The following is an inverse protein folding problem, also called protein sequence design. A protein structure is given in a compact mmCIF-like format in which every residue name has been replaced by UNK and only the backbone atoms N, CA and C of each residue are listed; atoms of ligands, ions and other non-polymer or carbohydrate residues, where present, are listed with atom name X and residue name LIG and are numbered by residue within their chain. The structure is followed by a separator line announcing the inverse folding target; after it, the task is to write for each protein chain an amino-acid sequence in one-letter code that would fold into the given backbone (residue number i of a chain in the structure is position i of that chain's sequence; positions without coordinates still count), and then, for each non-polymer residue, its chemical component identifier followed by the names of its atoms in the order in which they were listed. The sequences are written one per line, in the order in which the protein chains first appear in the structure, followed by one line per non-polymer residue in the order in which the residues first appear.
data_IF_385031858639
#
_entry.id   IF_385031858639
#
_cell.length_a   1.000
_cell.length_b   1.000
_cell.length_c   1.000
_cell.angle_alpha   90.00
_cell.angle_beta   90.00
_cell.angle_gamma   90.00
#
_symmetry.space_group_name_H-M   'P 1'
#
loop_
_entity.id
_entity.type
_entity.pdbx_description
1 polymer ?
#
# COMPACT_ATOMS: atom_id res chain seq x y z
N UNK A 1 -2.96 -8.41 -41.15
CA UNK A 1 -2.89 -9.19 -39.75
C UNK A 1 -2.62 -7.77 -39.00
N UNK A 2 -3.68 -6.64 -38.83
CA UNK A 2 -3.36 -5.45 -38.20
C UNK A 2 -3.36 -5.94 -36.49
N UNK A 3 -2.07 -6.30 -35.86
CA UNK A 3 -1.91 -6.85 -34.46
C UNK A 3 -3.05 -6.21 -33.40
N UNK A 4 -3.78 -6.58 -32.98
CA UNK A 4 -4.28 -5.83 -31.79
C UNK A 4 -3.61 -5.93 -30.74
N UNK A 5 -2.87 -4.14 -29.89
CA UNK A 5 -2.03 -3.71 -28.97
C UNK A 5 -2.60 -4.63 -27.81
N UNK A 6 -1.80 -5.90 -27.73
CA UNK A 6 -1.93 -6.46 -26.37
C UNK A 6 -2.27 -5.46 -25.11
N UNK A 7 -2.51 -5.94 -24.00
CA UNK A 7 -2.74 -5.22 -22.57
C UNK A 7 -1.67 -4.61 -21.81
N UNK A 8 -0.53 -5.41 -21.94
CA UNK A 8 0.53 -5.05 -21.65
C UNK A 8 1.28 -3.83 -22.70
N UNK A 9 0.62 -3.23 -23.88
CA UNK A 9 0.82 -1.90 -24.70
C UNK A 9 0.02 -0.53 -23.65
N UNK A 10 -1.28 -1.28 -23.75
CA UNK A 10 -2.15 -0.36 -23.10
C UNK A 10 -1.87 -0.22 -21.55
N UNK A 11 -1.31 -0.75 -20.56
CA UNK A 11 -1.15 -0.74 -19.63
C UNK A 11 0.49 -0.32 -19.48
N UNK A 12 0.86 0.15 -20.56
CA UNK A 12 2.22 0.76 -20.53
C UNK A 12 1.95 2.41 -20.98
N UNK A 13 0.99 2.09 -21.43
CA UNK A 13 0.34 3.78 -22.06
C UNK A 13 0.09 4.34 -21.07
N UNK A 14 -0.86 3.91 -20.05
CA UNK A 14 -1.58 4.47 -19.41
C UNK A 14 -0.24 4.86 -18.08
N UNK A 15 0.87 3.95 -17.87
CA UNK A 15 1.55 4.45 -16.57
C UNK A 15 2.35 5.19 -17.51
N UNK A 16 2.88 5.44 -18.36
CA UNK A 16 3.43 6.89 -19.35
C UNK A 16 2.44 7.84 -19.17
N UNK A 17 1.24 8.20 -19.17
CA UNK A 17 0.05 9.35 -18.72
C UNK A 17 0.34 9.59 -17.42
N UNK A 18 0.63 8.34 -16.47
CA UNK A 18 0.15 8.59 -15.02
C UNK A 18 1.60 9.51 -14.25
N UNK A 19 2.70 8.74 -15.36
CA UNK A 19 3.92 9.66 -14.80
C UNK A 19 4.19 11.03 -15.09
N UNK A 20 3.23 11.34 -15.97
CA UNK A 20 3.60 12.64 -16.60
C UNK A 20 2.70 13.70 -15.63
N UNK A 21 1.47 13.14 -15.36
CA UNK A 21 0.52 14.01 -14.24
C UNK A 21 0.75 13.82 -13.03
N UNK A 22 0.99 12.77 -12.60
CA UNK A 22 1.04 12.01 -11.13
C UNK A 22 2.20 12.06 -10.12
N UNK A 23 3.05 12.84 -10.07
CA UNK A 23 4.16 13.38 -9.29
C UNK A 23 3.56 14.19 -7.63
N UNK A 24 2.40 14.73 -8.10
CA UNK A 24 2.25 15.37 -6.66
C UNK A 24 1.50 14.21 -5.82
N UNK A 25 0.77 12.97 -6.09
CA UNK A 25 0.21 12.64 -5.79
C UNK A 25 0.78 11.42 -5.24
N UNK A 26 1.90 11.12 -5.60
CA UNK A 26 3.18 10.25 -5.09
C UNK A 26 3.70 11.01 -3.66
N UNK A 27 4.05 11.96 -3.43
CA UNK A 27 4.40 13.03 -2.37
C UNK A 27 3.65 12.94 -1.56
N UNK A 28 2.20 12.89 -1.99
CA UNK A 28 1.49 12.83 -0.88
C UNK A 28 0.97 12.25 0.41
N UNK A 29 1.29 10.98 -0.15
CA UNK A 29 1.71 9.84 0.92
C UNK A 29 2.96 9.43 1.21
N UNK A 30 4.06 9.42 0.80
CA UNK A 30 5.50 9.25 0.69
C UNK A 30 6.02 10.71 1.89
N UNK A 31 5.74 11.82 1.59
CA UNK A 31 5.68 12.56 2.88
C UNK A 31 5.75 12.55 4.40
N UNK A 32 4.19 12.37 4.17
CA UNK A 32 3.68 12.10 5.70
C UNK A 32 4.07 10.78 6.38
N UNK A 33 4.53 9.61 5.25
CA UNK A 33 5.23 8.43 6.03
C UNK A 33 6.68 8.70 6.53
N UNK A 34 7.25 9.46 5.42
CA UNK A 34 8.85 9.99 6.27
C UNK A 34 8.74 10.56 7.14
N UNK A 35 8.35 12.19 7.25
CA UNK A 35 7.91 12.83 8.44
C UNK A 35 7.74 11.60 9.58
N UNK A 36 6.84 10.60 9.65
CA UNK A 36 6.46 10.09 10.10
C UNK A 36 7.91 9.21 10.99
N UNK A 37 8.35 9.07 10.18
CA UNK A 37 9.51 7.81 10.19
C UNK A 37 10.62 8.77 10.98
N UNK A 38 10.52 10.18 10.93
CA UNK A 38 11.65 10.95 10.97
C UNK A 38 11.25 11.39 13.03
N UNK A 39 9.93 11.62 13.44
CA UNK A 39 9.42 11.53 14.50
C UNK A 39 10.05 10.10 15.16
N UNK A 40 9.36 8.46 14.56
CA UNK A 40 9.77 7.64 15.67
C UNK A 40 11.56 7.70 15.89
N UNK A 41 12.27 8.45 14.84
CA UNK A 41 13.37 7.67 14.73
C UNK A 41 14.08 9.09 16.22
N UNK A 42 13.48 10.56 16.07
CA UNK A 42 14.03 11.67 16.62
C UNK A 42 13.14 11.79 18.51
N UNK A 43 12.09 11.43 18.09
CA UNK A 43 11.04 11.52 19.36
C UNK A 43 12.09 10.81 20.66
N UNK A 44 12.31 9.31 20.18
CA UNK A 44 12.73 8.53 21.45
C UNK A 44 14.18 8.87 21.87
N UNK A 45 14.68 9.69 20.77
CA UNK A 45 16.15 10.01 21.53
C UNK A 45 16.40 11.39 22.55
N UNK A 46 15.12 12.06 22.47
CA UNK A 46 14.43 13.50 22.87
C UNK A 46 13.44 13.10 24.02
N UNK A 47 12.69 12.22 23.71
CA UNK A 47 11.90 12.35 25.15
C UNK A 47 12.07 11.41 26.01
N UNK A 48 13.35 10.52 26.33
CA UNK A 48 13.87 9.86 27.24
C UNK A 48 12.78 8.68 27.52
N UNK A 49 12.92 8.60 29.07
CA UNK A 49 12.11 6.70 29.50
C UNK A 49 11.15 7.38 29.56
N UNK A 50 9.86 7.75 29.23
CA UNK A 50 8.83 8.09 29.36
C UNK A 50 7.76 7.84 28.50
N UNK A 51 8.19 6.89 27.28
CA UNK A 51 8.03 6.32 26.03
C UNK A 51 6.58 4.88 26.87
N UNK A 52 5.51 4.92 26.76
CA UNK A 52 4.88 3.94 26.83
C UNK A 52 4.83 2.89 25.36
N UNK A 53 4.94 2.14 25.63
CA UNK A 53 5.49 0.66 24.85
C UNK A 53 7.51 0.46 24.77
N UNK A 54 7.85 1.66 25.47
CA UNK A 54 9.44 1.39 25.46
C UNK A 54 10.07 0.32 25.81
N UNK A 55 9.46 -0.54 26.49
CA UNK A 55 10.05 -1.91 27.09
C UNK A 55 9.99 -3.06 25.91
N UNK A 56 8.93 -2.44 25.28
CA UNK A 56 8.28 -3.65 24.60
C UNK A 56 8.93 -3.74 22.95
N UNK A 57 9.43 -2.50 22.83
CA UNK A 57 10.20 -1.59 21.60
C UNK A 57 11.73 -2.43 22.10
N UNK A 58 11.85 -1.76 23.17
CA UNK A 58 13.46 -2.42 23.90
C UNK A 58 13.38 -4.24 23.40
N UNK A 59 12.69 -4.63 23.72
CA UNK A 59 12.68 -6.29 23.98
C UNK A 59 13.11 -6.52 22.38
N UNK A 60 12.29 -5.66 21.63
CA UNK A 60 12.38 -6.30 20.17
C UNK A 60 13.26 -5.71 19.50
N UNK A 61 13.81 -4.98 19.76
CA UNK A 61 15.43 -4.57 19.46
C UNK A 61 16.40 -5.28 19.68
N UNK A 62 16.32 -5.66 21.10
CA UNK A 62 17.12 -6.40 21.69
C UNK A 62 17.35 -7.66 21.02
N UNK A 63 16.16 -8.30 20.87
CA UNK A 63 15.83 -9.94 20.36
C UNK A 63 16.91 -10.23 18.80
N UNK A 64 16.86 -9.07 17.88
CA UNK A 64 17.20 -8.51 17.01
C UNK A 64 18.50 -7.81 16.96
N UNK A 65 19.42 -8.11 18.28
CA UNK A 65 20.90 -7.70 18.30
C UNK A 65 21.34 -6.61 18.38
N UNK A 66 20.15 -5.63 18.54
CA UNK A 66 20.82 -4.16 18.80
C UNK A 66 21.17 -3.78 19.89
N UNK A 67 22.47 -3.05 20.74
CA UNK A 67 23.26 -3.46 21.46
C UNK A 67 23.37 -1.84 21.66
N UNK A 68 22.88 -0.55 21.06
CA UNK A 68 22.46 0.44 21.72
C UNK A 68 21.05 1.21 20.69
N UNK A 69 20.47 2.02 21.46
CA UNK A 69 19.27 2.51 20.93
C UNK A 69 18.50 1.86 20.78
N UNK A 70 17.77 1.03 21.73
CA UNK A 70 16.97 -0.58 21.68
C UNK A 70 15.96 -0.26 21.20
N UNK A 71 15.68 0.66 21.65
CA UNK A 71 13.81 1.37 21.69
C UNK A 71 13.84 1.98 20.46
N UNK A 72 14.72 3.23 20.10
CA UNK A 72 14.50 3.70 18.92
C UNK A 72 14.38 2.44 17.34
N UNK A 73 15.34 1.44 17.40
CA UNK A 73 15.53 0.40 16.51
C UNK A 73 14.28 -0.76 16.75
N UNK A 74 13.97 -0.89 17.81
CA UNK A 74 12.84 -1.69 17.95
C UNK A 74 11.13 -1.18 17.59
N UNK A 75 11.37 0.26 18.26
CA UNK A 75 10.61 1.04 17.32
C UNK A 75 9.93 0.80 15.89
N UNK A 76 11.24 0.76 15.27
CA UNK A 76 11.33 1.21 13.90
C UNK A 76 11.10 0.19 13.05
N UNK A 77 11.58 -1.46 13.74
CA UNK A 77 11.39 -2.47 13.57
C UNK A 77 9.98 -3.19 13.52
N UNK A 78 9.11 -2.97 14.83
CA UNK A 78 7.84 -3.22 14.96
C UNK A 78 6.52 -2.46 13.95
N UNK A 79 6.56 -0.92 13.74
CA UNK A 79 6.13 -0.23 13.51
C UNK A 79 6.36 0.17 11.76
N UNK A 80 7.26 -0.01 11.58
CA UNK A 80 7.32 0.58 9.84
C UNK A 80 7.27 -0.04 9.36
N UNK A 81 7.02 -1.57 9.00
CA UNK A 81 6.20 -2.89 8.18
C UNK A 81 4.80 -2.29 7.78
N UNK A 82 4.23 -2.22 9.26
CA UNK A 82 2.36 -1.43 9.23
C UNK A 82 2.56 -0.30 8.84
N UNK A 83 3.38 0.79 9.04
CA UNK A 83 3.40 1.94 8.13
C UNK A 83 3.47 1.90 6.53
N UNK A 84 4.43 1.23 6.51
CA UNK A 84 4.54 1.11 4.87
C UNK A 84 3.46 0.33 4.34
N UNK A 85 2.46 -0.81 4.86
CA UNK A 85 1.23 -1.36 4.36
C UNK A 85 0.49 -0.04 4.68
N UNK A 86 0.39 0.63 5.34
CA UNK A 86 -0.71 1.33 5.30
C UNK A 86 -0.60 2.96 4.84
N UNK A 87 0.48 3.57 4.61
CA UNK A 87 0.56 4.77 3.30
C UNK A 87 1.02 4.21 1.93
N UNK A 88 1.72 2.76 2.34
CA UNK A 88 1.31 2.36 0.82
C UNK A 88 -0.44 1.84 -0.14
N UNK A 89 -0.69 1.63 0.98
CA UNK A 89 -2.46 1.61 0.55
C UNK A 89 -3.21 2.71 0.36
N UNK A 90 -2.29 3.93 0.86
CA UNK A 90 -3.37 5.06 0.98
C UNK A 90 -2.95 5.70 -0.45
N UNK A 91 -1.06 5.51 -0.70
CA UNK A 91 -0.92 5.91 -2.28
C UNK A 91 -1.58 5.54 -3.32
N UNK A 92 -1.66 4.05 -3.34
CA UNK A 92 -2.44 3.14 -4.38
C UNK A 92 -3.99 3.33 -4.19
N UNK A 93 -4.69 3.59 -3.36
CA UNK A 93 -5.91 4.07 -3.25
C UNK A 93 -6.37 5.09 -4.27
N UNK A 94 -5.40 6.20 -3.73
CA UNK A 94 -5.61 7.40 -4.55
C UNK A 94 -5.16 7.19 -5.62
N UNK A 95 -4.21 6.49 -6.56
CA UNK A 95 -3.26 6.64 -7.77
C UNK A 95 -4.49 6.15 -8.33
N UNK A 96 -5.19 5.09 -7.95
CA UNK A 96 -5.97 3.92 -8.81
C UNK A 96 -7.20 4.87 -9.05
N UNK A 97 -7.83 5.42 -7.58
CA UNK A 97 -9.12 6.37 -7.81
C UNK A 97 -8.99 7.40 -9.08
N UNK A 98 -7.70 8.36 -9.02
CA UNK A 98 -7.48 9.45 -9.86
C UNK A 98 -7.49 8.71 -11.16
N UNK A 99 -6.84 7.76 -11.70
CA UNK A 99 -6.55 7.04 -12.50
C UNK A 99 -8.11 6.72 -13.16
N UNK A 100 -8.85 5.87 -12.96
CA UNK A 100 -10.63 5.76 -12.93
C UNK A 100 -11.36 7.14 -12.87
N UNK A 101 -11.25 8.24 -12.32
CA UNK A 101 -11.90 9.59 -12.01
C UNK A 101 -11.92 10.43 -13.06
N UNK A 102 -9.97 10.09 -13.76
CA UNK A 102 -9.59 11.06 -14.69
C UNK A 102 -10.12 10.39 -16.01
N UNK A 103 -9.92 8.71 -16.14
CA UNK A 103 -10.64 8.23 -17.59
C UNK A 103 -12.33 8.37 -17.90
N UNK A 104 -13.08 7.97 -16.62
CA UNK A 104 -14.24 8.58 -16.82
C UNK A 104 -14.73 9.77 -17.51
N UNK A 105 -13.81 11.19 -16.39
CA UNK A 105 -14.38 12.42 -17.06
C UNK A 105 -13.82 12.66 -17.98
N UNK A 106 -13.01 12.47 -19.13
CA UNK A 106 -12.83 12.64 -19.93
C UNK A 106 -12.83 11.83 -21.13
N UNK A 107 -14.03 11.07 -20.97
CA UNK A 107 -14.83 9.78 -21.73
C UNK A 107 -13.65 8.73 -22.44
N UNK A 108 -12.65 8.98 -21.58
CA UNK A 108 -11.53 7.68 -22.08
C UNK A 108 -11.86 6.47 -21.82
N UNK A 109 -13.21 6.31 -20.88
CA UNK A 109 -13.45 5.00 -20.99
C UNK A 109 -14.93 4.76 -22.38
N UNK A 110 -15.12 5.39 -22.95
CA UNK A 110 -15.95 5.10 -23.84
C UNK A 110 -15.25 5.52 -25.08
N UNK A 111 -13.71 6.04 -25.50
CA UNK A 111 -12.65 5.57 -26.35
C UNK A 111 -12.46 3.97 -26.20
N UNK A 112 -11.75 3.99 -25.41
CA UNK A 112 -11.31 2.46 -25.15
C UNK A 112 -12.28 1.25 -25.60
N UNK A 113 -13.93 1.76 -25.61
CA UNK A 113 -14.65 0.69 -25.45
C UNK A 113 -15.57 0.93 -27.20
N UNK A 114 -14.96 2.04 -28.04
CA UNK A 114 -15.05 1.91 -29.01
C UNK A 114 -13.54 1.59 -30.00
N UNK A 115 -12.31 1.66 -29.18
CA UNK A 115 -11.74 0.98 -29.49
C UNK A 115 -11.65 -0.63 -29.79
N UNK A 116 -11.18 -1.36 -30.77
CA UNK A 116 -11.15 -2.66 -30.80
C UNK A 116 -10.17 -3.55 -29.78
N UNK A 117 -10.66 -3.25 -28.49
CA UNK A 117 -10.41 -4.05 -26.89
C UNK A 117 -11.66 -4.42 -26.72
N UNK A 118 -11.21 -5.63 -25.87
CA UNK A 118 -12.14 -6.46 -25.44
C UNK A 118 -12.40 -6.06 -23.56
N UNK A 119 -13.32 -6.04 -23.45
CA UNK A 119 -13.51 -5.88 -21.66
C UNK A 119 -12.42 -6.19 -21.06
N UNK A 120 -12.39 -7.11 -21.21
CA UNK A 120 -11.47 -8.17 -20.44
C UNK A 120 -9.92 -7.98 -20.29
N UNK A 121 -9.58 -7.34 -21.59
CA UNK A 121 -8.51 -6.51 -21.54
C UNK A 121 -7.91 -5.07 -21.08
N UNK A 122 -9.13 -4.51 -21.31
CA UNK A 122 -9.56 -3.31 -20.51
C UNK A 122 -9.29 -3.50 -18.90
N UNK A 123 -10.05 -4.37 -18.31
CA UNK A 123 -10.16 -5.01 -17.23
C UNK A 123 -8.25 -5.94 -16.47
N UNK A 124 -7.32 -6.40 -17.47
CA UNK A 124 -6.67 -6.71 -17.38
C UNK A 124 -5.58 -5.84 -17.38
N UNK A 125 -5.57 -4.34 -18.15
CA UNK A 125 -5.22 -3.50 -18.46
C UNK A 125 -4.73 -2.62 -17.39
N UNK A 126 -6.07 -2.40 -16.61
CA UNK A 126 -6.33 -1.37 -15.34
C UNK A 126 -6.06 -2.05 -14.17
N UNK A 127 -6.04 -3.45 -14.10
CA UNK A 127 -5.44 -4.39 -13.26
C UNK A 127 -4.13 -4.56 -12.77
N UNK A 128 -3.19 -4.39 -13.96
CA UNK A 128 -1.79 -4.49 -14.12
C UNK A 128 -1.39 -2.87 -13.81
N UNK A 129 -2.00 -2.18 -14.23
CA UNK A 129 -1.26 -0.55 -13.64
C UNK A 129 -1.12 -0.33 -11.95
N UNK A 130 -2.73 -0.82 -10.98
CA UNK A 130 -2.80 -1.05 -10.23
C UNK A 130 -2.05 -2.04 -9.53
N UNK A 131 -1.29 -2.97 -9.99
CA UNK A 131 -0.27 -3.91 -9.27
C UNK A 131 1.11 -2.98 -9.26
N UNK A 132 1.14 -2.48 -10.40
CA UNK A 132 2.57 -1.86 -10.51
C UNK A 132 2.83 -0.69 -9.90
N UNK A 133 1.80 0.28 -9.89
CA UNK A 133 1.54 1.03 -9.09
C UNK A 133 1.68 1.00 -7.43
N UNK A 134 0.84 -0.61 -6.16
CA UNK A 134 1.45 -1.19 -5.82
C UNK A 134 2.59 -1.12 -5.35
N UNK A 135 3.20 -2.09 -6.23
CA UNK A 135 4.57 -2.23 -5.83
C UNK A 135 5.26 -1.22 -5.69
N UNK A 136 5.35 -0.10 -6.94
CA UNK A 136 5.84 0.89 -6.66
C UNK A 136 6.09 1.63 -5.76
N UNK A 137 5.05 1.98 -4.74
CA UNK A 137 4.46 2.48 -3.65
C UNK A 137 5.27 1.51 -2.14
N UNK A 138 5.22 0.72 -2.44
CA UNK A 138 5.45 -0.50 -1.57
C UNK A 138 6.89 -0.40 -1.54
N UNK A 139 7.43 -0.52 -2.36
CA UNK A 139 9.23 0.00 -2.74
C UNK A 139 9.66 0.88 -2.41
N UNK A 140 9.32 2.02 -2.50
CA UNK A 140 9.64 3.42 -2.08
C UNK A 140 9.37 3.48 -0.60
N UNK A 141 8.17 2.97 -0.14
CA UNK A 141 8.03 3.01 1.29
C UNK A 141 9.10 2.19 2.18
N UNK A 142 9.22 0.89 1.69
CA UNK A 142 9.97 -0.14 2.56
C UNK A 142 11.85 0.35 2.45
N UNK A 143 12.04 0.99 0.98
CA UNK A 143 13.12 1.52 1.01
C UNK A 143 13.62 3.00 1.74
N UNK A 144 12.25 3.77 2.02
CA UNK A 144 12.41 4.90 3.19
C UNK A 144 12.35 4.33 4.66
N UNK A 145 11.90 3.23 4.63
CA UNK A 145 12.26 2.59 6.24
C UNK A 145 13.40 1.74 6.27
N UNK A 146 13.93 0.91 5.63
CA UNK A 146 14.91 0.44 5.72
C UNK A 146 16.12 1.60 5.47
N UNK A 147 16.27 2.86 4.96
CA UNK A 147 17.13 3.77 5.19
C UNK A 147 16.98 4.50 6.54
N UNK A 148 15.89 4.73 7.25
CA UNK A 148 15.68 5.39 8.35
C UNK A 148 16.00 4.14 9.34
N UNK A 149 16.14 2.81 9.52
CA UNK A 149 17.14 2.35 9.98
C UNK A 149 18.14 1.99 10.27
N UNK A 150 18.91 2.08 8.46
CA UNK A 150 20.16 2.26 8.22
C UNK A 150 20.48 3.57 8.90
N UNK A 151 20.55 4.41 8.35
CA UNK A 151 20.91 5.70 9.30
C UNK A 151 20.95 5.88 10.85
N UNK A 152 19.89 5.44 11.08
CA UNK A 152 19.67 4.81 12.99
C UNK A 152 20.92 4.08 13.64
N UNK A 153 21.03 3.03 13.36
CA UNK A 153 22.42 1.81 13.05
C UNK A 153 23.79 2.61 12.65
N UNK A 154 23.58 3.54 11.99
CA UNK A 154 25.24 4.41 11.99
C UNK A 154 25.28 5.42 12.27
N UNK A 155 24.01 5.75 12.60
CA UNK A 155 24.85 7.25 14.13
C UNK A 155 24.85 6.77 15.22
N UNK A 156 24.61 5.28 15.67
CA UNK A 156 23.82 4.65 17.08
C UNK A 156 25.22 3.90 17.26
N UNK A 157 26.28 3.67 16.51
CA UNK A 157 27.16 1.95 16.31
C UNK A 157 26.70 1.08 16.64
N UNK A 158 25.07 0.84 16.55
CA UNK A 158 24.40 -0.25 16.91
C UNK A 158 24.63 -1.51 15.89
N UNK A 159 24.26 -3.18 16.32
CA UNK A 159 24.73 -3.87 15.24
C UNK A 159 23.27 -4.56 15.37
N UNK A 160 22.66 -5.08 14.12
CA UNK A 160 21.16 -5.62 13.87
C UNK A 160 21.36 -7.08 13.17
N UNK A 161 21.05 -8.03 13.91
CA UNK A 161 20.82 -9.54 12.98
C UNK A 161 18.96 -9.54 12.57
N UNK A 162 18.54 -9.64 11.51
CA UNK A 162 17.69 -9.73 11.33
C UNK A 162 17.14 -11.44 11.11
N UNK A 163 16.39 -11.86 11.14
CA UNK A 163 16.24 -13.63 10.76
C UNK A 163 15.28 -13.38 9.27
N UNK A 164 15.28 -14.39 9.19
CA UNK A 164 14.45 -14.57 7.35
C UNK A 164 13.12 -14.20 7.51
N UNK A 165 12.57 -14.91 8.46
CA UNK A 165 11.07 -14.66 8.41
C UNK A 165 10.69 -13.23 9.56
N UNK A 166 11.32 -12.50 9.92
CA UNK A 166 11.01 -11.42 9.95
C UNK A 166 11.40 -10.47 8.62
N UNK A 167 12.32 -10.65 7.94
CA UNK A 167 12.61 -10.65 6.59
C UNK A 167 11.26 -10.40 5.63
N UNK A 168 11.09 -11.42 5.29
CA UNK A 168 9.63 -12.21 4.88
C UNK A 168 8.20 -11.61 5.16
N UNK A 169 8.03 -11.41 6.75
CA UNK A 169 7.42 -10.70 6.97
C UNK A 169 7.31 -9.01 6.60
N UNK A 170 8.31 -8.47 7.01
CA UNK A 170 8.49 -6.97 7.37
C UNK A 170 8.55 -6.76 5.17
N UNK A 171 9.06 -7.06 4.73
CA UNK A 171 9.08 -6.82 3.32
C UNK A 171 7.63 -7.80 2.44
N UNK A 172 7.38 -8.97 2.89
CA UNK A 172 5.89 -9.48 1.68
C UNK A 172 5.00 -9.15 2.06
N UNK A 173 4.46 -8.78 3.75
CA UNK A 173 3.11 -8.35 4.03
C UNK A 173 2.44 -7.02 3.76
N UNK A 174 4.05 -5.87 3.87
CA UNK A 174 3.26 -5.00 3.01
C UNK A 174 2.78 -4.95 1.78
N UNK A 175 3.75 -5.60 0.98
CA UNK A 175 3.85 -5.91 -0.38
C UNK A 175 1.82 -6.72 -0.57
N UNK A 176 1.51 -7.34 -0.21
CA UNK A 176 0.21 -8.39 -0.14
C UNK A 176 -0.86 -6.75 0.25
N UNK A 177 -0.45 -6.30 1.43
CA UNK A 177 -1.40 -5.30 1.60
C UNK A 177 -1.71 -4.23 0.45
N UNK A 178 -0.65 -3.63 0.24
CA UNK A 178 -0.65 -2.59 -1.20
C UNK A 178 -1.49 -3.43 -2.52
N UNK A 179 -1.17 -4.50 -2.87
CA UNK A 179 -2.13 -5.14 -3.82
C UNK A 179 -3.31 -5.58 -3.60
N UNK A 180 -4.28 -6.10 -1.91
CA UNK A 180 -5.38 -6.22 -1.81
C UNK A 180 -5.83 -4.83 -1.38
N UNK A 181 -5.23 -3.83 -1.80
CA UNK A 181 -5.56 -2.43 -1.43
C UNK A 181 -6.07 -2.28 -2.67
N UNK A 182 -5.29 -2.05 -3.39
CA UNK A 182 -5.54 -2.03 -4.93
C UNK A 182 -6.43 -2.87 -5.50
N UNK A 183 -6.49 -4.32 -4.96
CA UNK A 183 -7.35 -4.83 -6.35
C UNK A 183 -8.65 -4.47 -5.55
N UNK A 184 -9.44 -4.19 -4.15
CA UNK A 184 -10.65 -2.98 -3.22
C UNK A 184 -10.66 -2.16 -3.84
N UNK A 185 -9.56 -0.86 -3.78
CA UNK A 185 -10.27 -0.29 -4.90
C UNK A 185 -10.34 0.17 -5.90
N UNK A 186 -9.64 -1.15 -7.28
CA UNK A 186 -10.67 -1.46 -8.21
C UNK A 186 -12.14 -2.00 -8.22
N UNK A 187 -12.09 -2.91 -7.45
CA UNK A 187 -13.27 -3.86 -7.35
C UNK A 187 -14.52 -2.59 -6.68
N UNK A 188 -14.70 -1.25 -5.96
CA UNK A 188 -15.05 -0.62 -5.45
C UNK A 188 -15.49 0.92 -6.90
N UNK A 189 -14.18 0.96 -7.53
CA UNK A 189 -14.62 1.78 -7.88
C UNK A 189 -14.85 1.84 -9.66
N UNK A 190 -14.76 0.15 -9.78
CA UNK A 190 -15.65 -0.18 -11.24
C UNK A 190 -16.95 -0.65 -10.79
N UNK A 191 -16.92 -1.21 -9.90
CA UNK A 191 -18.51 -1.99 -9.51
C UNK A 191 -19.25 -1.23 -8.69
N UNK A 192 -19.07 -0.16 -7.83
CA UNK A 192 -19.90 0.55 -7.32
C UNK A 192 -19.06 2.31 -7.27
N UNK A 193 -18.90 2.77 -8.78
CA UNK A 193 -19.19 4.53 -8.61
C UNK A 193 -19.85 4.94 -7.84
N UNK A 194 -20.58 5.28 -7.35
CA UNK A 194 -21.33 5.73 -6.62
C UNK A 194 -20.93 5.90 -5.16
N UNK A 195 -20.65 4.96 -4.35
CA UNK A 195 -19.58 4.52 -3.18
C UNK A 195 -18.27 5.43 -3.16
N UNK A 196 -17.92 5.85 -4.24
CA UNK A 196 -16.39 6.93 -4.55
C UNK A 196 -17.22 8.51 -4.59
N UNK A 197 -18.18 8.17 -5.31
CA UNK A 197 -18.18 9.54 -5.10
C UNK A 197 -19.03 10.44 -4.21
N UNK A 198 -19.96 9.22 -3.31
CA UNK A 198 -20.55 9.83 -1.93
C UNK A 198 -19.01 10.27 -1.19
N UNK A 199 -18.41 11.36 -1.42
CA UNK A 199 -17.30 11.83 -0.36
C UNK A 199 -16.70 13.16 -0.81
N UNK A 200 -17.14 13.15 -2.12
CA UNK A 200 -15.78 14.15 -3.21
C UNK A 200 -16.34 15.32 -2.91
N UNK A 201 -17.48 16.04 -1.79
CA UNK A 201 -17.70 17.22 -1.53
C UNK A 201 -17.26 18.02 0.13
N UNK A 202 -16.35 17.21 0.18
CA UNK A 202 -15.69 17.38 1.71
C UNK A 202 -13.62 17.12 1.44
N UNK A 203 -13.08 18.66 1.06
CA UNK A 203 -11.73 18.15 0.31
C UNK A 203 -11.06 18.05 1.47
N UNK A 204 -11.03 17.59 3.00
CA UNK A 204 -9.53 17.98 3.47
C UNK A 204 -9.32 16.55 4.22
N UNK A 205 -10.04 15.26 3.62
CA UNK A 205 -9.64 13.65 4.07
C UNK A 205 -10.08 12.87 3.58
N UNK A 206 -10.87 12.53 2.32
CA UNK A 206 -10.95 11.68 1.41
C UNK A 206 -12.14 10.21 2.08
N UNK A 207 -13.08 11.28 1.97
CA UNK A 207 -14.00 10.15 2.94
C UNK A 207 -14.84 9.65 1.88
N UNK A 208 -14.43 8.81 1.25
CA UNK A 208 -15.21 7.83 0.54
C UNK A 208 -15.58 6.78 1.59
N UNK A 209 -16.62 5.94 1.46
CA UNK A 209 -16.87 4.41 2.25
C UNK A 209 -16.20 3.18 1.58
N UNK A 210 -15.86 3.39 0.11
CA UNK A 210 -15.01 2.99 -0.68
C UNK A 210 -13.46 2.82 -0.13
N UNK A 211 -13.17 3.88 0.23
CA UNK A 211 -11.58 4.28 0.90
C UNK A 211 -11.47 3.49 1.61
N UNK A 212 -12.59 3.77 2.72
CA UNK A 212 -12.40 2.86 4.40
C UNK A 212 -12.23 1.15 4.05
N UNK A 213 -12.93 0.74 3.04
CA UNK A 213 -12.82 -0.36 2.82
C UNK A 213 -11.60 -0.99 2.08
N UNK A 214 -10.77 -0.28 1.06
CA UNK A 214 -9.78 -0.83 0.60
C UNK A 214 -8.23 -0.16 1.70
N UNK A 215 -8.53 0.40 3.07
CA UNK A 215 -7.64 0.48 3.52
C UNK A 215 -7.92 -0.49 4.57
N UNK A 216 -8.65 -1.41 5.12
CA UNK A 216 -8.78 -2.36 5.76
C UNK A 216 -7.59 -3.21 5.87
N UNK A 217 -7.03 -3.82 4.66
CA UNK A 217 -6.39 -5.51 4.80
C UNK A 217 -5.07 -4.59 5.49
N UNK A 218 -4.43 -3.13 5.31
CA UNK A 218 -3.50 -2.40 5.78
C UNK A 218 -3.37 -2.04 6.99
N UNK A 219 -4.56 -1.71 7.30
CA UNK A 219 -5.19 -1.17 8.65
C UNK A 219 -5.44 -2.66 10.03
N UNK A 220 -5.71 -3.51 9.85
CA UNK A 220 -6.15 -5.22 9.51
C UNK A 220 -3.86 -5.39 9.82
N UNK A 221 -3.38 -5.56 8.91
CA UNK A 221 -2.07 -5.23 9.55
C UNK A 221 -1.32 -4.80 9.87
N UNK A 222 -0.94 -3.52 9.66
CA UNK A 222 -0.63 -2.85 11.11
C UNK A 222 -1.16 -3.06 12.60
N UNK A 223 -2.50 -2.75 12.75
CA UNK A 223 -2.54 -3.78 14.25
C UNK A 223 -2.61 -5.23 14.80
N UNK A 224 -2.08 -5.86 13.79
CA UNK A 224 -1.27 -7.06 13.84
C UNK A 224 -0.18 -7.48 14.32
N UNK A 225 0.53 -6.86 13.08
CA UNK A 225 1.74 -6.23 13.50
C UNK A 225 2.28 -5.57 15.28
N UNK A 226 1.41 -5.06 15.57
CA UNK A 226 1.47 -4.23 16.79
C UNK A 226 1.29 -4.73 18.03
N UNK A 227 0.08 -5.85 17.66
CA UNK A 227 -0.56 -6.54 18.99
C UNK A 227 -0.10 -8.20 18.60
N UNK A 228 0.47 -8.71 17.29
CA UNK A 228 1.11 -10.58 16.96
C UNK A 228 2.00 -10.62 17.35
N UNK A 229 3.12 -9.17 16.98
CA UNK A 229 4.67 -10.07 16.88
C UNK A 229 5.45 -10.29 18.04
N UNK A 230 4.88 -9.80 18.93
CA UNK A 230 5.52 -10.46 20.41
C UNK A 230 5.05 -11.89 20.47
N UNK A 231 3.94 -12.09 20.61
CA UNK A 231 3.20 -13.53 20.80
C UNK A 231 3.09 -14.62 19.73
N UNK A 232 3.08 -13.82 18.75
CA UNK A 232 3.03 -15.30 17.60
C UNK A 232 4.31 -15.52 17.00
N UNK A 233 5.11 -14.70 16.65
CA UNK A 233 6.62 -14.13 16.36
C UNK A 233 6.31 -13.94 14.65
N UNK A 234 7.34 -13.79 14.07
CA UNK A 234 6.98 -13.40 12.66
C UNK A 234 6.98 -14.46 11.60
N UNK A 235 6.76 -15.52 11.67
CA UNK A 235 6.42 -16.28 10.53
C UNK A 235 4.71 -16.75 10.76
N UNK A 236 4.58 -17.23 11.79
CA UNK A 236 3.08 -17.63 11.87
C UNK A 236 2.37 -16.10 11.81
N UNK A 237 2.61 -14.83 12.16
CA UNK A 237 1.77 -13.86 12.13
C UNK A 237 2.38 -13.65 10.29
N UNK A 238 2.85 -13.98 9.84
CA UNK A 238 2.95 -13.33 8.35
C UNK A 238 1.76 -14.20 7.51
N UNK A 239 2.33 -15.63 8.24
CA UNK A 239 1.15 -17.16 7.44
C UNK A 239 -0.17 -16.37 7.64
N UNK A 240 -0.74 -15.97 9.20
CA UNK A 240 -2.12 -15.58 9.20
C UNK A 240 -2.47 -13.97 8.58
N UNK A 241 -2.16 -13.09 8.55
CA UNK A 241 -2.11 -11.51 8.41
C UNK A 241 -2.06 -11.67 6.54
N UNK A 242 -1.11 -12.53 5.92
CA UNK A 242 -0.67 -12.63 4.73
C UNK A 242 -1.50 -13.31 4.21
N UNK A 243 -2.00 -14.47 4.93
CA UNK A 243 -2.82 -15.52 4.45
C UNK A 243 -4.47 -14.72 4.23
N UNK A 244 -5.03 -14.33 5.13
CA UNK A 244 -5.86 -12.92 4.96
C UNK A 244 -5.91 -12.24 3.86
N UNK A 245 -4.88 -11.38 3.72
CA UNK A 245 -4.69 -10.55 2.62
C UNK A 245 -4.66 -11.07 1.18
N UNK A 246 -3.98 -12.57 1.34
CA UNK A 246 -4.16 -13.11 0.09
C UNK A 246 -5.27 -13.40 -0.87
N UNK A 247 -6.08 -13.77 0.34
CA UNK A 247 -7.44 -14.13 0.07
C UNK A 247 -8.16 -13.41 -0.22
N UNK A 248 -7.90 -11.64 0.20
CA UNK A 248 -8.91 -10.60 -0.02
C UNK A 248 -8.59 -10.17 -1.37
N UNK A 249 -7.17 -10.35 -1.81
CA UNK A 249 -6.56 -10.09 -2.61
C UNK A 249 -7.44 -10.84 -4.31
N UNK A 250 -7.07 -12.30 -3.96
CA UNK A 250 -7.98 -13.24 -4.73
C UNK A 250 -9.54 -12.99 -4.98
N UNK A 251 -10.48 -12.77 -3.90
CA UNK A 251 -11.70 -12.48 -4.05
C UNK A 251 -11.51 -10.90 -4.57
N UNK A 252 -11.24 -10.15 -4.67
CA UNK A 252 -11.56 -8.88 -4.98
C UNK A 252 -11.22 -9.04 -6.63
N UNK A 253 -9.96 -9.88 -6.99
CA UNK A 253 -9.79 -9.56 -8.33
C UNK A 253 -10.69 -10.63 -9.14
N UNK A 254 -11.04 -11.67 -8.62
CA UNK A 254 -12.59 -12.73 -9.45
C UNK A 254 -13.45 -11.88 -9.20
N UNK A 255 -13.78 -11.16 -8.33
CA UNK A 255 -14.77 -10.36 -8.48
C UNK A 255 -15.14 -9.30 -9.49
N UNK A 256 -13.77 -8.27 -9.58
CA UNK A 256 -13.33 -7.57 -10.73
C UNK A 256 -13.74 -8.29 -12.05
N UNK A 257 -13.05 -9.81 -12.13
CA UNK A 257 -13.02 -10.47 -13.75
C UNK A 257 -14.08 -10.78 -14.05
N UNK A 258 -15.05 -11.26 -12.92
CA UNK A 258 -16.22 -12.04 -13.03
C UNK A 258 -17.71 -11.02 -13.61
N UNK A 259 -17.35 -10.24 -12.88
CA UNK A 259 -18.98 -8.99 -12.85
C UNK A 259 -18.08 -7.85 -13.67
N UNK A 260 -17.13 -7.38 -14.08
CA UNK A 260 -16.86 -6.19 -14.81
C UNK A 260 -17.94 -6.07 -15.91
N UNK A 261 -18.86 -4.79 -15.70
CA UNK A 261 -19.57 -4.59 -16.70
C UNK A 261 -18.82 -2.78 -17.20
N UNK A 262 -18.44 -2.43 -18.49
CA UNK A 262 -18.24 -0.69 -18.72
C UNK A 262 -19.38 -0.37 -18.52
N UNK A 263 -20.29 -0.44 -19.22
CA UNK A 263 -21.64 0.04 -19.07
C UNK A 263 -21.59 0.11 -17.49
N UNK A 264 -21.35 -0.23 -16.50
CA UNK A 264 -21.99 0.15 -15.54
C UNK A 264 -21.64 1.04 -14.87
N UNK A 265 -19.90 2.07 -15.59
CA UNK A 265 -19.06 2.64 -15.44
C UNK A 265 -19.24 4.09 -16.11
N UNK A 266 -20.50 3.85 -17.02
CA UNK A 266 -20.79 4.92 -17.71
C UNK A 266 -22.35 5.50 -17.37
N UNK A 267 -23.10 4.92 -16.60
CA UNK A 267 -24.36 5.54 -15.70
C UNK A 267 -23.80 5.90 -15.03
N UNK A 268 -23.04 6.43 -14.20
CA UNK A 268 -22.38 6.83 -12.91
C UNK A 268 -21.70 8.11 -13.35
#
# INVERSE_FOLDING_TARGET
MSGVPGAFALCGAILWRVRREGVRDLLSAVVPFVVLLVVLSVLPLVAGHGIKGAAVAAAVGARYGADANMVVVGLLLLITPGLAALFGAIGVTRSVQGLVGSEVSRGGMEELLSAPYTPGGIAAAVLGYALVVATGFWAVMTAAGALAITVVLLLSGARLTLDAGYLTLALLLPLLCAWASAGLTLMVSLLFPRLTQLGAGVNVAGGSLGNGLALLPALGTLLALLYGTVSLGPVKLFLMAGGVTVVITVAAVAIVAGKFRPETVLDS
#
